data_IF_746248207550
#
_entry.id   IF_746248207550
#
_cell.length_a   1.000
_cell.length_b   1.000
_cell.length_c   1.000
_cell.angle_alpha   90.00
_cell.angle_beta   90.00
_cell.angle_gamma   90.00
#
_symmetry.space_group_name_H-M   'P 1'
#
loop_
_entity.id
_entity.type
_entity.pdbx_description
1 polymer ?
#
# COMPACT_ATOMS: atom_id res chain seq x y z
N UNK A 1 27.14 4.07 -8.19
CA UNK A 1 26.12 2.64 -8.25
C UNK A 1 24.54 3.45 -9.00
N UNK A 2 24.48 2.97 -9.96
CA UNK A 2 22.89 3.08 -10.85
C UNK A 2 22.31 2.91 -10.12
N UNK A 3 21.41 4.62 -9.63
CA UNK A 3 20.27 4.45 -9.03
C UNK A 3 19.07 3.53 -9.92
N UNK A 4 18.85 2.08 -9.53
CA UNK A 4 17.73 1.81 -10.27
C UNK A 4 16.35 1.98 -9.47
N UNK A 5 15.36 2.48 -9.95
CA UNK A 5 13.98 3.19 -9.32
C UNK A 5 13.76 2.05 -8.29
N UNK A 6 13.37 2.62 -6.98
CA UNK A 6 12.57 2.02 -6.28
C UNK A 6 11.76 1.61 -6.53
N UNK A 7 11.35 0.06 -6.44
CA UNK A 7 10.11 -0.53 -6.00
C UNK A 7 9.77 -0.58 -5.03
N UNK A 8 8.17 -0.94 -4.47
CA UNK A 8 7.63 -1.55 -3.44
C UNK A 8 6.06 -1.47 -3.36
N UNK A 9 5.82 -2.68 -2.56
CA UNK A 9 3.96 -2.47 -2.61
C UNK A 9 3.70 -2.19 -1.29
N UNK A 10 1.98 -2.11 -1.73
CA UNK A 10 1.02 -1.89 -0.86
C UNK A 10 0.18 -3.23 -1.13
N UNK A 11 -0.22 -3.77 -0.06
CA UNK A 11 -1.16 -4.49 0.10
C UNK A 11 -2.19 -4.09 1.11
N UNK A 12 -3.61 -3.66 0.66
CA UNK A 12 -4.87 -3.18 1.42
C UNK A 12 -5.29 -4.58 2.17
N UNK A 13 -5.47 -5.08 2.99
CA UNK A 13 -6.05 -5.81 3.19
C UNK A 13 -7.74 -5.55 3.51
N UNK A 14 -8.11 -4.91 3.93
CA UNK A 14 -9.69 -4.69 3.74
C UNK A 14 -9.84 -4.80 2.50
N UNK A 15 -9.02 -3.95 0.85
CA UNK A 15 -9.35 -3.84 -0.28
C UNK A 15 -9.24 -5.19 -0.80
N UNK A 16 -8.73 -6.25 -0.45
CA UNK A 16 -8.10 -7.13 -1.03
C UNK A 16 -7.56 -7.18 -2.70
N UNK A 17 -6.15 -5.74 -2.61
CA UNK A 17 -5.61 -5.49 -3.43
C UNK A 17 -4.45 -5.41 -2.88
N UNK A 18 -3.26 -5.75 -4.48
CA UNK A 18 -1.80 -5.90 -4.34
C UNK A 18 -1.54 -4.59 -5.25
N UNK A 19 -1.29 -3.45 -4.65
CA UNK A 19 -0.25 -2.18 -6.09
C UNK A 19 1.16 -2.30 -5.46
N UNK A 20 1.82 -2.42 -7.17
CA UNK A 20 3.03 -2.59 -7.53
C UNK A 20 3.54 -0.92 -7.47
N UNK A 21 4.31 -0.33 -6.93
CA UNK A 21 4.96 1.07 -7.22
C UNK A 21 6.33 1.13 -7.68
N UNK A 22 6.22 2.42 -8.74
CA UNK A 22 7.78 2.69 -9.11
C UNK A 22 8.19 4.35 -8.61
N UNK A 23 9.16 4.91 -7.67
CA UNK A 23 9.22 5.80 -7.01
C UNK A 23 8.11 6.73 -6.30
N UNK A 24 6.85 5.81 -5.89
CA UNK A 24 5.68 6.66 -5.83
C UNK A 24 4.61 6.19 -6.98
N UNK A 25 4.99 5.74 -8.16
CA UNK A 25 3.74 6.11 -8.91
C UNK A 25 3.92 4.50 -9.28
N UNK A 26 2.27 4.15 -9.13
CA UNK A 26 1.48 3.04 -9.40
C UNK A 26 1.75 2.41 -10.65
N UNK A 27 2.37 1.53 -10.90
CA UNK A 27 3.07 0.66 -12.19
C UNK A 27 1.73 -0.32 -12.34
N UNK A 28 0.95 -1.35 -10.91
CA UNK A 28 0.56 -2.39 -11.29
C UNK A 28 -0.84 -2.36 -10.25
N UNK A 29 -1.95 -2.89 -9.98
CA UNK A 29 -2.58 -2.95 -9.40
C UNK A 29 -3.05 -4.69 -9.39
N UNK A 30 -3.06 -5.32 -8.59
CA UNK A 30 -3.61 -6.72 -8.38
C UNK A 30 -4.50 -7.31 -7.05
N UNK A 31 -5.74 -7.95 -7.86
CA UNK A 31 -6.80 -8.47 -7.00
C UNK A 31 -6.20 -9.58 -6.18
N UNK A 32 -6.10 -9.74 -5.12
CA UNK A 32 -5.52 -11.19 -3.64
C UNK A 32 -6.54 -11.32 -3.00
N UNK A 33 -6.21 -12.51 -2.34
CA UNK A 33 -7.04 -13.23 -1.38
C UNK A 33 -6.02 -13.13 -0.21
N UNK A 34 -6.63 -12.86 1.00
CA UNK A 34 -5.98 -12.99 1.89
C UNK A 34 -6.09 -14.42 3.18
N UNK A 35 -6.10 -14.42 4.41
CA UNK A 35 -6.35 -15.24 5.45
C UNK A 35 -7.50 -14.85 5.44
N UNK A 36 -8.78 -16.21 5.71
CA UNK A 36 -9.96 -16.21 6.10
C UNK A 36 -10.06 -15.77 7.72
N UNK A 37 -9.10 -16.35 8.43
CA UNK A 37 -9.02 -15.86 9.77
C UNK A 37 -8.95 -14.26 10.00
N UNK A 38 -8.70 -13.50 8.82
CA UNK A 38 -8.29 -12.18 9.29
C UNK A 38 -6.83 -12.03 9.40
N UNK A 39 -6.50 -10.94 9.83
CA UNK A 39 -5.40 -10.49 10.42
C UNK A 39 -4.84 -10.82 11.46
N UNK A 40 -3.13 -10.90 11.70
CA UNK A 40 -2.59 -11.38 13.03
C UNK A 40 -1.18 -11.90 12.78
N UNK A 41 0.12 -11.68 13.70
CA UNK A 41 1.34 -12.23 13.83
C UNK A 41 1.35 -12.90 14.55
N UNK A 42 0.50 -14.05 15.37
CA UNK A 42 0.88 -14.79 16.38
C UNK A 42 1.11 -16.33 15.20
N UNK A 43 2.30 -17.12 15.74
CA UNK A 43 2.69 -18.48 15.34
C UNK A 43 1.48 -19.20 15.14
N UNK A 44 0.74 -19.92 14.56
CA UNK A 44 -0.36 -20.94 14.97
C UNK A 44 -2.24 -20.13 14.61
N UNK A 45 -1.72 -18.97 14.32
CA UNK A 45 -3.32 -18.18 14.40
C UNK A 45 -3.74 -18.56 12.58
N UNK A 46 -2.68 -18.60 11.72
CA UNK A 46 -3.54 -18.93 10.38
C UNK A 46 -4.38 -17.07 9.82
N UNK A 47 -3.62 -16.77 10.71
CA UNK A 47 -3.84 -15.19 10.21
C UNK A 47 -2.65 -14.71 9.05
N UNK A 48 -3.24 -13.63 8.27
CA UNK A 48 -2.00 -12.68 7.43
C UNK A 48 -1.41 -11.86 8.53
N UNK A 49 -0.01 -11.50 8.17
CA UNK A 49 0.58 -10.47 9.46
C UNK A 49 0.13 -9.52 8.92
N UNK A 50 0.62 -8.31 9.31
CA UNK A 50 0.49 -6.80 8.99
C UNK A 50 1.93 -6.13 9.23
N UNK A 51 2.25 -5.14 8.84
CA UNK A 51 3.02 -4.19 8.81
C UNK A 51 4.09 -4.07 8.13
N UNK A 52 5.53 -3.69 8.24
CA UNK A 52 6.32 -3.90 6.99
C UNK A 52 7.02 -5.18 6.84
N UNK A 53 7.24 -6.02 5.77
CA UNK A 53 8.55 -6.95 5.15
C UNK A 53 8.85 -6.62 4.10
N UNK A 54 9.65 -7.93 3.99
CA UNK A 54 10.44 -7.53 2.78
C UNK A 54 10.42 -8.76 1.85
N UNK A 55 10.58 -9.02 0.42
CA UNK A 55 10.63 -10.09 -0.47
C UNK A 55 11.95 -10.63 0.03
N UNK A 56 11.86 -11.88 0.61
CA UNK A 56 13.13 -12.50 1.18
C UNK A 56 14.05 -13.08 -0.10
N UNK A 57 13.03 -13.53 -0.08
CA UNK A 57 13.40 -15.31 -1.31
C UNK A 57 12.31 -14.84 -2.61
N UNK A 58 12.76 -15.52 -3.53
CA UNK A 58 11.83 -15.67 -4.77
C UNK A 58 12.23 -17.65 -5.43
N UNK A 59 10.85 -17.77 -5.12
CA UNK A 59 11.12 -19.45 -5.61
C UNK A 59 10.16 -20.01 -7.05
N UNK A 60 10.73 -20.67 -7.70
CA UNK A 60 9.83 -20.70 -8.60
C UNK A 60 10.21 -20.18 -10.50
N UNK A 61 11.10 -19.26 -10.58
CA UNK A 61 11.56 -19.04 -11.63
C UNK A 61 12.02 -20.37 -12.56
N UNK A 62 11.91 -20.00 -14.05
CA UNK A 62 11.41 -20.70 -14.52
C UNK A 62 10.44 -22.25 -14.58
N UNK A 63 9.96 -22.28 -13.68
CA UNK A 63 8.82 -23.20 -13.67
C UNK A 63 7.91 -22.74 -14.57
N UNK A 64 6.99 -23.55 -15.08
CA UNK A 64 5.76 -23.46 -15.85
C UNK A 64 4.91 -22.69 -15.38
N UNK A 65 3.69 -22.22 -15.42
CA UNK A 65 2.55 -21.54 -14.84
C UNK A 65 1.53 -23.10 -14.37
N UNK A 66 1.26 -22.97 -13.24
CA UNK A 66 0.69 -24.08 -12.78
C UNK A 66 1.39 -24.97 -12.03
N UNK A 67 2.52 -24.99 -11.81
CA UNK A 67 3.79 -26.05 -11.62
C UNK A 67 3.44 -26.01 -10.01
N UNK A 68 3.15 -27.14 -9.36
CA UNK A 68 2.93 -26.95 -7.70
C UNK A 68 4.04 -27.22 -6.95
N UNK A 69 3.45 -26.52 -5.92
CA UNK A 69 5.14 -26.52 -5.11
C UNK A 69 4.44 -27.02 -3.85
N UNK A 70 5.45 -27.96 -3.33
CA UNK A 70 5.33 -28.92 -1.59
C UNK A 70 6.47 -28.42 -0.95
N UNK A 71 6.17 -27.83 0.07
CA UNK A 71 7.38 -27.30 1.25
C UNK A 71 8.93 -26.19 0.57
N UNK A 72 8.00 -25.59 -0.25
CA UNK A 72 8.98 -24.77 -1.12
C UNK A 72 9.85 -25.48 -2.33
N UNK A 73 9.35 -26.65 -2.49
CA UNK A 73 9.83 -27.32 -3.78
C UNK A 73 8.99 -27.51 -4.98
N UNK A 74 9.02 -27.68 -6.47
CA UNK A 74 8.41 -27.96 -7.64
C UNK A 74 8.64 -29.66 -7.13
N UNK A 75 7.21 -30.09 -7.16
CA UNK A 75 6.71 -31.70 -7.54
C UNK A 75 7.36 -31.82 -8.59
N UNK A 76 7.11 -31.52 -9.77
CA UNK A 76 6.90 -31.65 -11.20
C UNK A 76 5.63 -32.21 -11.92
N UNK A 77 4.16 -31.83 -10.45
CA UNK A 77 3.05 -31.81 -11.29
C UNK A 77 2.65 -30.51 -11.50
N UNK A 78 1.75 -30.37 -12.58
CA UNK A 78 1.33 -29.18 -13.33
C UNK A 78 -0.38 -29.63 -13.16
N UNK A 79 -0.62 -28.35 -11.73
CA UNK A 79 -2.23 -28.35 -11.27
C UNK A 79 -3.28 -28.22 -12.98
N UNK A 80 -4.46 -29.49 -11.97
CA UNK A 80 -5.50 -28.86 -13.26
C UNK A 80 -6.78 -29.62 -12.23
N UNK A 81 -7.99 -28.71 -12.89
CA UNK A 81 -8.72 -29.04 -12.24
C UNK A 81 -9.03 -31.13 -12.49
N UNK A 82 -8.64 -31.83 -12.96
CA UNK A 82 -8.62 -32.79 -12.52
C UNK A 82 -7.67 -33.62 -11.24
N UNK A 83 -6.49 -33.26 -11.50
CA UNK A 83 -5.68 -32.89 -10.40
C UNK A 83 -6.50 -32.61 -9.08
N UNK A 84 -7.18 -31.23 -9.09
CA UNK A 84 -7.41 -30.81 -8.10
C UNK A 84 -8.71 -31.69 -7.39
N UNK A 85 -9.45 -32.08 -8.18
CA UNK A 85 -10.38 -33.45 -7.90
C UNK A 85 -9.72 -34.81 -6.97
N UNK A 86 -9.12 -35.06 -7.60
CA UNK A 86 -8.22 -35.88 -6.57
C UNK A 86 -8.00 -36.00 -5.05
N UNK A 87 -7.79 -34.81 -4.82
CA UNK A 87 -7.21 -34.19 -3.70
C UNK A 87 -7.81 -32.90 -2.90
N UNK A 88 -8.90 -33.21 -2.58
CA UNK A 88 -9.93 -32.49 -2.21
C UNK A 88 -9.56 -31.88 -0.32
N UNK A 89 -8.93 -30.64 -0.58
CA UNK A 89 -8.58 -29.88 0.41
C UNK A 89 -7.13 -29.61 0.64
N UNK A 90 -6.36 -30.15 -0.63
CA UNK A 90 -5.03 -29.83 -0.68
C UNK A 90 -4.51 -28.20 -0.74
N UNK A 91 -4.29 -27.46 0.04
CA UNK A 91 -3.78 -26.12 -0.02
C UNK A 91 -2.98 -25.99 -1.02
N UNK A 92 -3.34 -25.21 -2.21
CA UNK A 92 -2.72 -25.45 -3.43
C UNK A 92 -1.60 -24.53 -3.36
N UNK A 93 -0.24 -24.11 -3.69
CA UNK A 93 0.56 -23.42 -4.14
C UNK A 93 1.65 -23.47 -5.22
N UNK A 94 1.00 -22.83 -6.04
CA UNK A 94 0.87 -22.77 -8.00
C UNK A 94 2.08 -21.55 -8.24
N UNK A 95 3.12 -21.79 -9.39
CA UNK A 95 3.63 -20.99 -10.31
C UNK A 95 4.83 -20.70 -10.00
N UNK A 96 4.67 -19.26 -8.92
CA UNK A 96 5.77 -18.57 -8.09
C UNK A 96 5.38 -18.29 -6.86
N UNK A 97 6.32 -18.21 -5.95
CA UNK A 97 6.75 -17.90 -4.76
C UNK A 97 7.25 -16.84 -4.38
N UNK A 98 6.90 -16.13 -3.49
CA UNK A 98 7.24 -14.93 -3.00
C UNK A 98 7.32 -14.96 -1.56
N UNK A 99 8.69 -15.34 -0.83
CA UNK A 99 8.47 -15.24 0.81
C UNK A 99 8.49 -14.08 1.36
N UNK A 100 7.80 -13.97 2.18
CA UNK A 100 8.02 -12.63 2.92
C UNK A 100 9.01 -12.78 4.23
N UNK A 101 9.57 -11.88 4.64
CA UNK A 101 10.06 -11.65 6.03
C UNK A 101 9.51 -10.73 6.70
N UNK A 102 9.50 -10.37 7.76
CA UNK A 102 8.72 -9.34 8.68
C UNK A 102 10.13 -8.25 9.12
N UNK A 103 9.85 -7.06 9.26
CA UNK A 103 10.57 -6.35 9.66
C UNK A 103 10.92 -5.28 10.74
N UNK A 104 9.54 -5.81 11.51
CA UNK A 104 9.26 -5.49 13.00
C UNK A 104 9.59 -6.23 13.96
N UNK A 105 10.94 -6.53 14.42
CA UNK A 105 10.93 -6.82 16.08
C UNK A 105 9.69 -6.76 16.89
N UNK A 106 9.21 -8.03 17.67
CA UNK A 106 8.23 -8.41 18.66
C UNK A 106 7.19 -7.99 17.79
N UNK A 107 6.77 -8.10 16.88
CA UNK A 107 5.55 -7.49 15.62
C UNK A 107 5.17 -8.32 14.66
N UNK A 108 6.32 -8.38 13.78
CA UNK A 108 6.51 -9.35 12.68
C UNK A 108 7.32 -10.43 12.28
N UNK A 109 8.29 -10.13 12.80
CA UNK A 109 10.00 -10.64 13.11
C UNK A 109 10.21 -11.07 14.53
N UNK A 110 10.75 -11.96 14.46
CA UNK A 110 11.45 -12.57 15.46
C UNK A 110 10.68 -13.08 16.44
N UNK A 111 10.57 -13.62 17.79
CA UNK A 111 9.74 -14.72 18.52
C UNK A 111 8.55 -15.46 17.98
N UNK A 112 7.57 -15.51 18.55
CA UNK A 112 6.17 -16.02 18.13
C UNK A 112 5.53 -14.91 17.11
N UNK A 113 5.86 -14.24 16.18
CA UNK A 113 5.38 -13.68 15.56
C UNK A 113 5.99 -13.76 14.53
N UNK A 114 7.11 -14.13 13.83
CA UNK A 114 8.36 -14.27 12.51
C UNK A 114 7.60 -14.52 11.46
N UNK A 115 6.57 -13.55 10.80
CA UNK A 115 6.57 -13.89 9.61
C UNK A 115 6.84 -15.17 8.49
N UNK A 116 8.82 -15.10 8.64
CA UNK A 116 9.53 -15.66 7.43
C UNK A 116 9.23 -17.76 8.06
N UNK A 117 9.51 -17.56 9.63
CA UNK A 117 9.13 -18.71 10.26
C UNK A 117 7.64 -19.26 10.06
N UNK A 118 6.47 -18.61 10.10
CA UNK A 118 5.41 -18.78 9.59
C UNK A 118 5.20 -19.35 8.24
N UNK A 119 5.66 -19.33 7.25
CA UNK A 119 5.95 -19.64 6.19
C UNK A 119 5.19 -18.31 5.24
N UNK A 120 4.92 -17.44 5.40
CA UNK A 120 3.86 -16.63 4.88
C UNK A 120 4.55 -16.11 3.48
N UNK A 121 3.54 -16.22 2.28
CA UNK A 121 4.18 -16.08 0.74
C UNK A 121 3.04 -15.15 0.41
N UNK A 122 3.58 -14.63 -0.89
CA UNK A 122 2.90 -14.31 -1.94
C UNK A 122 2.72 -15.54 -2.81
N UNK A 123 1.84 -16.17 -3.81
CA UNK A 123 2.13 -17.28 -4.40
C UNK A 123 0.93 -17.64 -5.47
N UNK A 124 0.74 -18.18 -6.78
CA UNK A 124 -0.27 -18.49 -7.19
C UNK A 124 -1.32 -19.66 -6.55
N UNK A 125 -2.07 -19.35 -7.24
CA UNK A 125 -3.43 -20.46 -6.68
C UNK A 125 -4.63 -20.64 -7.56
N UNK A 126 -5.22 -21.96 -7.56
CA UNK A 126 -5.81 -22.15 -8.96
C UNK A 126 -6.90 -21.26 -9.32
N UNK A 127 -7.42 -20.85 -10.70
CA UNK A 127 -8.60 -20.17 -11.27
C UNK A 127 -9.88 -20.23 -10.34
N UNK A 128 -10.24 -21.19 -9.57
CA UNK A 128 -11.02 -21.89 -9.03
C UNK A 128 -11.28 -20.74 -8.04
N UNK A 129 -10.24 -20.39 -7.49
CA UNK A 129 -10.17 -19.81 -5.80
C UNK A 129 -10.73 -18.16 -6.46
N UNK A 130 -11.53 -17.90 -5.48
CA UNK A 130 -11.99 -16.47 -5.71
C UNK A 130 -10.95 -15.32 -5.16
N UNK A 131 -10.46 -14.23 -5.87
CA UNK A 131 -10.02 -13.18 -5.78
C UNK A 131 -11.18 -11.89 -4.99
N UNK A 132 -10.53 -10.91 -4.24
CA UNK A 132 -10.48 -10.01 -4.32
C UNK A 132 -11.34 -9.97 -2.55
N UNK A 133 -11.39 -11.29 -2.01
CA UNK A 133 -12.19 -11.88 -0.94
C UNK A 133 -11.04 -12.54 0.20
N UNK A 134 -10.84 -12.63 1.46
CA UNK A 134 -10.47 -13.02 2.04
C UNK A 134 -10.69 -15.31 2.34
N UNK A 135 -9.79 -16.27 1.85
CA UNK A 135 -10.07 -17.27 1.71
C UNK A 135 -8.89 -18.27 2.07
N UNK A 136 -7.66 -17.73 1.78
CA UNK A 136 -6.45 -18.34 2.06
C UNK A 136 -6.62 -18.47 3.57
N UNK A 137 -5.52 -19.72 4.11
CA UNK A 137 -5.28 -20.02 5.53
C UNK A 137 -4.09 -18.85 6.42
N UNK A 138 -3.32 -17.93 5.15
CA UNK A 138 -2.37 -17.32 6.02
C UNK A 138 -1.71 -16.93 5.14
N UNK A 139 -1.38 -16.94 4.09
CA UNK A 139 -0.49 -16.63 2.83
C UNK A 139 -1.66 -15.45 2.01
N UNK A 140 -0.93 -14.77 1.50
CA UNK A 140 -2.07 -13.90 0.30
C UNK A 140 -1.89 -14.67 -1.24
N UNK A 141 -3.13 -15.10 -2.16
CA UNK A 141 -2.89 -15.69 -3.12
C UNK A 141 -3.17 -14.81 -3.92
N UNK A 142 -2.64 -15.16 -5.04
CA UNK A 142 -3.00 -14.19 -6.49
C UNK A 142 -3.14 -15.27 -7.71
N UNK A 143 -3.38 -14.58 -9.12
CA UNK A 143 -4.12 -15.48 -10.14
C UNK A 143 -2.52 -16.01 -10.46
N UNK A 144 -2.36 -16.94 -11.04
CA UNK A 144 -1.26 -17.70 -11.98
C UNK A 144 -0.14 -16.26 -12.57
N UNK A 145 -1.00 -15.95 -13.69
CA UNK A 145 -0.19 -14.87 -14.42
C UNK A 145 -0.18 -14.12 -13.52
N UNK A 146 -1.04 -13.32 -12.78
CA UNK A 146 -0.46 -11.90 -11.81
C UNK A 146 0.71 -12.61 -11.14
N UNK A 147 1.19 -13.32 -10.28
CA UNK A 147 2.12 -13.79 -9.64
C UNK A 147 3.41 -13.92 -10.64
N UNK A 148 3.17 -14.25 -11.70
CA UNK A 148 4.24 -14.69 -12.53
C UNK A 148 4.65 -13.09 -12.98
N UNK A 149 3.82 -12.35 -13.54
CA UNK A 149 4.76 -11.10 -14.08
C UNK A 149 4.87 -10.13 -12.73
N UNK A 150 4.31 -10.48 -11.77
CA UNK A 150 4.63 -9.38 -10.28
C UNK A 150 6.12 -10.07 -9.91
N UNK A 151 6.22 -11.44 -10.23
CA UNK A 151 7.59 -12.32 -9.66
C UNK A 151 8.71 -11.58 -10.72
N UNK A 152 8.20 -11.29 -12.07
CA UNK A 152 9.27 -10.93 -12.78
C UNK A 152 9.78 -9.49 -12.92
N UNK A 153 8.73 -8.54 -12.06
CA UNK A 153 9.00 -7.39 -11.92
C UNK A 153 9.93 -6.77 -10.61
N UNK A 154 9.74 -7.53 -9.66
CA UNK A 154 10.23 -7.48 -8.50
C UNK A 154 11.63 -8.43 -8.07
N UNK A 155 12.50 -7.54 -7.45
CA UNK A 155 13.58 -8.34 -6.57
C UNK A 155 13.43 -8.92 -5.62
N UNK A 156 14.26 -9.84 -4.87
CA UNK A 156 14.59 -9.64 -3.66
C UNK A 156 14.82 -8.43 -3.05
N UNK A 157 14.76 -8.51 -1.31
CA UNK A 157 14.32 -7.51 -0.76
C UNK A 157 13.64 -5.90 -1.25
N UNK A 158 12.79 -6.54 -2.28
CA UNK A 158 11.48 -5.29 -2.95
C UNK A 158 10.81 -5.37 -1.11
N UNK A 159 10.57 -4.45 -0.54
CA UNK A 159 9.58 -3.59 0.57
C UNK A 159 8.47 -3.97 0.02
N UNK A 160 7.23 -4.42 0.94
CA UNK A 160 6.06 -4.35 0.71
C UNK A 160 5.33 -3.74 2.30
N UNK A 161 4.51 -3.43 2.14
CA UNK A 161 3.35 -3.29 3.84
C UNK A 161 2.38 -3.77 3.51
N UNK A 162 1.44 -4.72 4.77
CA UNK A 162 0.58 -5.14 4.41
C UNK A 162 -0.29 -4.60 5.26
N UNK A 163 -1.47 -3.50 5.19
CA UNK A 163 -2.15 -2.56 5.68
C UNK A 163 -3.14 -3.19 5.81
N UNK A 164 -3.91 -2.71 7.31
CA UNK A 164 -5.24 -1.99 7.84
C UNK A 164 -6.54 -1.67 7.41
N UNK A 165 -5.81 -0.74 5.91
CA UNK A 165 -6.67 0.56 5.91
C UNK A 165 -6.60 0.37 4.29
N UNK A 166 -7.81 1.24 3.65
CA UNK A 166 -7.47 1.70 2.33
C UNK A 166 -7.93 3.06 2.47
N UNK A 167 -7.69 3.65 0.95
CA UNK A 167 -7.54 4.81 0.05
C UNK A 167 -9.03 5.23 -0.45
N UNK A 168 -9.63 6.09 -0.01
CA UNK A 168 -10.82 6.12 -1.20
C UNK A 168 -10.88 7.96 -1.83
N UNK A 169 -11.15 8.29 -2.95
CA UNK A 169 -11.29 10.18 -3.34
C UNK A 169 -12.74 10.39 -3.58
N UNK A 170 -12.94 11.29 -2.71
CA UNK A 170 -14.34 11.77 -3.17
C UNK A 170 -14.62 13.39 -3.14
N UNK A 171 -15.48 13.63 -3.62
CA UNK A 171 -16.01 15.14 -3.48
C UNK A 171 -15.80 15.34 -2.23
N UNK A 172 -15.57 17.25 -1.98
CA UNK A 172 -15.39 17.78 -0.82
C UNK A 172 -17.44 17.13 -0.36
N UNK A 173 -18.74 17.48 -0.74
CA UNK A 173 -19.80 17.10 -0.22
C UNK A 173 -19.79 16.05 0.55
N UNK A 174 -19.04 15.18 -0.29
CA UNK A 174 -18.96 13.69 0.83
C UNK A 174 -17.83 13.75 1.69
N UNK A 175 -16.64 14.06 1.49
CA UNK A 175 -15.59 13.83 2.59
C UNK A 175 -15.40 14.67 3.38
N UNK A 176 -16.25 16.19 3.20
CA UNK A 176 -16.14 17.27 4.23
C UNK A 176 -16.07 16.76 5.80
N UNK A 177 -17.03 15.75 6.08
CA UNK A 177 -17.30 15.70 8.18
C UNK A 177 -16.20 14.66 7.84
N UNK A 178 -15.49 13.40 7.54
CA UNK A 178 -14.38 13.13 7.66
C UNK A 178 -13.08 13.88 7.78
N UNK A 179 -13.10 14.51 6.67
CA UNK A 179 -11.86 15.70 6.39
C UNK A 179 -11.99 16.69 7.50
N UNK A 180 -12.70 17.23 7.69
CA UNK A 180 -12.63 18.34 8.70
C UNK A 180 -12.56 17.89 9.89
N UNK A 181 -12.51 16.63 10.35
CA UNK A 181 -12.73 15.74 11.81
C UNK A 181 -11.12 15.98 11.83
N UNK A 182 -10.58 15.39 10.93
CA UNK A 182 -9.31 14.95 10.98
C UNK A 182 -8.07 16.08 11.12
N UNK A 183 -8.61 16.86 10.00
CA UNK A 183 -8.00 18.29 9.92
C UNK A 183 -8.15 19.12 11.15
N UNK A 184 -8.94 19.05 11.99
CA UNK A 184 -9.08 20.04 13.20
C UNK A 184 -8.20 19.19 14.47
N UNK A 185 -8.07 17.76 14.22
CA UNK A 185 -7.68 16.80 15.36
C UNK A 185 -6.10 17.81 14.73
N UNK A 186 -5.40 17.32 13.98
CA UNK A 186 -4.18 17.32 13.38
C UNK A 186 -3.61 18.91 13.19
N UNK A 187 -3.88 20.20 12.16
CA UNK A 187 -3.78 21.46 12.38
C UNK A 187 -4.37 22.09 13.56
N UNK A 188 -5.36 22.22 14.08
CA UNK A 188 -5.72 22.83 15.29
C UNK A 188 -5.28 22.77 16.54
N UNK A 189 -5.77 21.84 16.60
CA UNK A 189 -5.58 20.66 18.25
C UNK A 189 -4.24 20.60 18.38
N UNK A 190 -3.55 19.85 17.56
CA UNK A 190 -1.96 20.04 17.48
C UNK A 190 -1.27 21.04 17.17
N UNK A 191 -1.15 21.70 15.94
CA UNK A 191 -0.67 22.45 15.54
C UNK A 191 -0.88 23.64 16.08
N UNK A 192 -2.02 24.01 16.40
CA UNK A 192 -2.37 25.63 16.70
C UNK A 192 -2.58 26.08 15.52
N UNK A 193 -3.46 25.87 14.72
CA UNK A 193 -3.60 26.39 13.41
C UNK A 193 -4.84 27.29 13.85
N UNK A 194 -4.94 28.37 13.54
CA UNK A 194 -6.37 28.79 13.96
C UNK A 194 -7.46 28.27 13.02
N UNK A 195 -8.65 28.09 13.80
CA UNK A 195 -9.74 27.55 13.06
C UNK A 195 -10.39 28.40 11.97
N UNK A 196 -10.44 29.67 11.81
CA UNK A 196 -10.86 30.37 11.20
C UNK A 196 -10.22 29.87 8.94
N UNK A 197 -9.03 29.86 9.70
CA UNK A 197 -8.59 29.64 8.30
C UNK A 197 -8.11 28.19 7.63
N UNK A 198 -8.54 27.76 8.76
CA UNK A 198 -8.90 25.92 8.22
C UNK A 198 -9.35 25.87 6.69
N UNK A 199 -10.87 26.22 7.00
CA UNK A 199 -11.68 25.71 5.64
C UNK A 199 -11.31 27.15 4.77
N UNK A 200 -11.07 26.77 3.75
CA UNK A 200 -11.17 27.56 2.63
C UNK A 200 -11.91 27.34 1.42
N UNK A 201 -11.93 28.75 0.38
CA UNK A 201 -12.78 28.29 -0.89
C UNK A 201 -12.76 27.31 -1.55
N UNK A 202 -11.27 26.94 -1.47
CA UNK A 202 -10.70 25.65 -2.46
C UNK A 202 -10.89 24.50 -1.97
N UNK A 203 -11.52 24.28 -0.93
CA UNK A 203 -12.11 22.70 -0.28
C UNK A 203 -13.20 22.53 -1.45
N UNK A 204 -14.45 22.82 -1.58
CA UNK A 204 -15.32 22.63 -2.52
C UNK A 204 -14.63 22.35 -3.82
N UNK A 205 -14.15 22.92 -4.56
CA UNK A 205 -13.32 22.62 -6.20
C UNK A 205 -12.16 21.19 -5.63
N UNK A 206 -12.28 20.92 -4.73
CA UNK A 206 -10.89 20.15 -4.89
C UNK A 206 -11.44 18.15 -4.74
N UNK A 207 -10.68 17.74 -5.42
CA UNK A 207 -10.83 15.76 -4.60
C UNK A 207 -9.84 15.98 -3.52
N UNK A 208 -11.10 15.29 -2.37
CA UNK A 208 -10.24 14.48 -0.96
C UNK A 208 -9.94 13.33 -0.88
N UNK A 209 -8.95 13.22 -0.59
CA UNK A 209 -8.61 11.50 -0.19
C UNK A 209 -8.89 11.23 0.99
N UNK A 210 -9.16 10.21 1.26
CA UNK A 210 -9.73 9.55 2.98
C UNK A 210 -9.00 8.52 3.02
N UNK A 211 -8.26 8.29 4.00
CA UNK A 211 -7.94 7.00 4.65
C UNK A 211 -9.00 6.51 5.33
N UNK A 212 -8.96 5.03 5.13
CA UNK A 212 -10.29 4.35 6.33
C UNK A 212 -9.91 3.30 6.91
N UNK A 213 -9.67 2.92 8.21
CA UNK A 213 -9.48 1.80 9.08
C UNK A 213 -10.56 0.80 8.41
N UNK A 214 -10.17 -0.19 9.04
CA UNK A 214 -11.30 -1.28 8.88
C UNK A 214 -12.36 -1.72 9.12
N UNK A 215 -12.89 -0.53 10.28
CA UNK A 215 -14.22 0.16 10.72
C UNK A 215 -15.05 0.95 9.41
N UNK A 216 -14.26 1.16 8.62
CA UNK A 216 -15.00 2.48 8.25
C UNK A 216 -14.54 4.25 8.21
N UNK A 217 -13.81 4.29 9.38
CA UNK A 217 -13.38 5.62 9.98
C UNK A 217 -12.35 5.77 9.44
N UNK A 218 -12.55 7.29 9.36
CA UNK A 218 -11.40 8.24 8.22
C UNK A 218 -10.24 8.38 9.65
N UNK A 219 -9.01 7.99 9.18
CA UNK A 219 -7.62 7.88 9.88
C UNK A 219 -6.64 8.92 9.49
N UNK A 220 -7.30 9.19 7.89
CA UNK A 220 -6.54 10.42 7.72
C UNK A 220 -6.63 10.93 6.32
N UNK A 221 -5.95 12.36 5.90
CA UNK A 221 -6.92 12.96 4.53
C UNK A 221 -5.65 13.82 3.90
N UNK A 222 -6.55 14.35 2.89
CA UNK A 222 -5.22 14.72 1.89
C UNK A 222 -6.01 15.70 0.63
N UNK A 223 -5.80 16.67 0.26
CA UNK A 223 -6.36 17.15 -0.68
C UNK A 223 -5.49 17.57 -2.31
N UNK A 224 -5.88 17.37 -3.60
CA UNK A 224 -5.80 18.34 -4.47
C UNK A 224 -6.69 18.66 -4.89
N UNK A 225 -5.54 19.65 -5.67
CA UNK A 225 -6.73 20.97 -6.31
C UNK A 225 -6.69 20.89 -7.41
N UNK A 226 -7.40 21.63 -8.45
CA UNK A 226 -7.79 21.74 -9.90
C UNK A 226 -6.75 21.90 -10.76
N UNK A 227 -5.36 22.78 -10.01
CA UNK A 227 -4.67 22.92 -10.80
C UNK A 227 -3.26 22.26 -10.21
N UNK A 228 -3.70 21.25 -9.79
CA UNK A 228 -2.71 19.96 -8.93
C UNK A 228 -1.69 20.17 -8.15
N UNK A 229 -2.15 21.39 -6.97
CA UNK A 229 -1.59 21.61 -5.76
C UNK A 229 -1.79 20.71 -4.84
N UNK A 230 -1.32 19.47 -4.66
CA UNK A 230 -1.37 18.55 -3.05
C UNK A 230 -1.38 19.68 -1.54
N UNK A 231 -2.46 19.51 -1.14
CA UNK A 231 -2.63 19.91 0.42
C UNK A 231 -3.19 19.46 1.43
N UNK A 232 -3.18 19.71 2.50
CA UNK A 232 -4.15 19.31 3.81
C UNK A 232 -3.87 18.31 3.93
N UNK A 233 -3.05 17.72 3.82
CA UNK A 233 -2.10 16.33 4.22
C UNK A 233 -2.29 15.89 5.87
N UNK A 234 -2.71 14.98 6.27
CA UNK A 234 -2.80 14.74 7.92
C UNK A 234 -3.28 13.36 8.21
N UNK A 235 -2.65 12.54 9.09
CA UNK A 235 -3.01 11.59 10.10
C UNK A 235 -3.19 11.66 11.35
N UNK A 236 -4.13 10.94 11.25
CA UNK A 236 -4.14 10.96 13.30
C UNK A 236 -2.66 10.26 13.71
N UNK A 237 -2.35 10.80 14.64
CA UNK A 237 -1.18 10.86 16.00
C UNK A 237 -1.00 8.78 16.26
N UNK A 238 -1.99 8.27 15.80
CA UNK A 238 -2.07 6.74 16.06
C UNK A 238 -1.64 6.03 14.90
N UNK A 239 -2.11 6.36 14.26
CA UNK A 239 -2.08 5.65 13.06
C UNK A 239 -0.40 6.43 11.98
N UNK A 240 -0.10 7.38 12.43
CA UNK A 240 1.60 7.88 11.69
C UNK A 240 2.49 6.61 11.86
N UNK A 241 3.20 6.36 10.99
CA UNK A 241 4.37 5.91 10.66
C UNK A 241 3.55 3.82 10.24
N UNK A 242 2.33 3.65 10.09
CA UNK A 242 1.67 2.52 9.87
C UNK A 242 1.69 2.92 8.34
N UNK A 243 2.05 3.56 7.32
CA UNK A 243 1.84 3.74 5.62
C UNK A 243 1.04 4.22 5.13
N UNK A 244 -0.08 4.95 6.18
CA UNK A 244 -0.84 5.99 5.74
C UNK A 244 -0.84 7.53 4.92
N UNK A 245 0.41 8.12 5.36
CA UNK A 245 0.33 9.35 4.64
C UNK A 245 0.76 9.10 3.32
N UNK A 246 1.97 7.38 3.07
CA UNK A 246 2.37 7.37 1.64
C UNK A 246 0.77 6.75 1.14
N UNK A 247 0.20 6.06 1.38
CA UNK A 247 -0.96 5.99 0.52
C UNK A 247 -2.04 7.05 0.06
N UNK A 248 -1.91 7.75 1.05
CA UNK A 248 -2.54 8.81 0.58
C UNK A 248 -2.27 9.89 -0.36
N UNK A 249 -0.75 9.98 0.00
CA UNK A 249 -0.21 10.86 -1.57
C UNK A 249 0.02 9.73 -2.60
N UNK A 250 0.37 8.99 -2.87
CA UNK A 250 0.15 8.07 -4.24
C UNK A 250 -1.17 8.28 -4.79
N UNK A 251 -2.42 8.01 -3.59
CA UNK A 251 -3.81 8.24 -4.11
C UNK A 251 -3.78 9.16 -5.23
N UNK A 252 -3.21 10.75 -4.72
CA UNK A 252 -3.38 11.44 -5.37
C UNK A 252 -2.71 12.12 -6.34
N UNK A 253 -1.65 11.63 -6.63
CA UNK A 253 -0.80 11.25 -7.19
C UNK A 253 -1.42 10.42 -8.82
N UNK A 254 -1.86 9.43 -8.34
CA UNK A 254 -2.49 8.24 -8.81
C UNK A 254 -3.61 9.04 -9.80
N UNK A 255 -4.21 9.74 -8.93
CA UNK A 255 -5.67 10.53 -9.48
C UNK A 255 -5.29 11.52 -10.70
N UNK A 256 -4.05 12.34 -9.91
CA UNK A 256 -3.62 13.27 -10.66
C UNK A 256 -3.41 12.99 -11.96
N UNK A 257 -2.26 11.92 -12.18
CA UNK A 257 -1.65 11.42 -13.51
C UNK A 257 -3.58 10.77 -14.45
N UNK A 258 -4.34 10.56 -13.65
CA UNK A 258 -5.17 9.85 -14.30
C UNK A 258 -6.39 11.26 -15.20
N UNK A 259 -6.73 12.25 -14.35
CA UNK A 259 -6.95 13.70 -15.02
C UNK A 259 -5.89 14.02 -15.80
N UNK A 260 -4.83 13.53 -16.27
CA UNK A 260 -3.97 14.49 -17.30
C UNK A 260 -3.22 15.48 -16.82
N UNK A 261 -3.00 15.49 -15.33
CA UNK A 261 -2.17 16.51 -14.84
C UNK A 261 -0.74 15.71 -14.96
N UNK A 262 0.12 17.01 -15.71
CA UNK A 262 1.44 17.03 -15.96
C UNK A 262 2.63 17.41 -14.60
N UNK A 263 1.78 18.28 -13.69
CA UNK A 263 2.66 19.10 -13.02
C UNK A 263 1.93 19.17 -11.11
N UNK A 264 2.57 18.52 -10.10
CA UNK A 264 2.30 18.69 -9.19
C UNK A 264 3.10 19.25 -8.37
N UNK A 265 2.31 20.19 -6.82
CA UNK A 265 2.88 20.65 -6.60
C UNK A 265 2.66 20.72 -5.35
N UNK A 266 3.06 21.60 -4.01
CA UNK A 266 3.14 21.78 -2.31
C UNK A 266 3.41 22.08 -1.72
N UNK A 267 3.10 22.56 -0.78
CA UNK A 267 3.79 23.30 0.10
C UNK A 267 4.07 22.49 1.33
N UNK A 268 5.70 21.72 1.58
CA UNK A 268 6.03 20.77 2.79
C UNK A 268 6.34 21.78 4.09
N UNK A 269 5.60 21.19 4.82
CA UNK A 269 6.17 21.91 6.11
C UNK A 269 7.83 20.87 6.52
N UNK A 270 8.82 22.00 6.41
CA UNK A 270 10.07 21.56 6.64
C UNK A 270 10.65 20.38 6.96
N UNK A 271 9.78 19.95 8.46
CA UNK A 271 10.44 18.74 8.59
C UNK A 271 9.38 17.21 7.89
N UNK A 272 8.54 17.65 6.86
CA UNK A 272 7.81 16.74 6.03
C UNK A 272 8.56 16.74 4.72
N UNK A 273 9.39 17.52 4.49
CA UNK A 273 10.15 17.82 2.78
C UNK A 273 10.80 16.29 2.83
N UNK A 274 11.49 15.80 3.33
CA UNK A 274 12.21 14.38 3.48
C UNK A 274 11.09 13.24 2.99
N UNK A 275 10.02 13.58 3.66
CA UNK A 275 8.92 12.01 3.53
C UNK A 275 8.39 12.17 1.41
N UNK A 276 8.11 13.66 0.95
CA UNK A 276 7.90 14.57 -0.27
C UNK A 276 8.69 13.72 -1.43
N UNK A 277 10.14 13.56 -0.68
CA UNK A 277 10.81 13.98 -1.58
C UNK A 277 11.61 11.95 -1.96
N UNK A 278 11.31 11.38 -1.59
CA UNK A 278 11.02 9.87 -1.60
C UNK A 278 10.29 9.59 -2.80
N UNK A 279 9.12 10.30 -2.81
CA UNK A 279 8.15 10.08 -4.21
C UNK A 279 8.19 11.22 -5.83
N UNK A 280 9.76 11.76 -5.72
CA UNK A 280 9.86 12.27 -6.86
C UNK A 280 9.87 14.03 -6.57
N UNK A 281 9.26 14.48 -5.27
CA UNK A 281 9.23 15.93 -5.37
C UNK A 281 10.44 16.56 -4.85
N UNK A 282 10.86 17.45 -6.07
CA UNK A 282 12.14 18.53 -6.11
C UNK A 282 11.58 19.80 -4.83
N UNK A 283 12.68 20.33 -3.99
CA UNK A 283 12.25 21.55 -3.80
C UNK A 283 12.89 22.60 -4.70
N UNK A 284 11.74 23.52 -4.84
CA UNK A 284 12.13 25.05 -5.74
C UNK A 284 13.32 25.97 -4.85
N UNK A 285 13.75 25.57 -4.02
CA UNK A 285 14.67 27.11 -3.07
C UNK A 285 14.17 27.21 -2.34
N UNK A 286 12.52 28.06 -2.72
CA UNK A 286 11.83 29.15 -1.61
C UNK A 286 11.43 28.54 -0.19
N UNK A 287 12.14 28.89 0.94
CA UNK A 287 11.45 28.84 2.37
C UNK A 287 10.50 29.81 2.48
N UNK A 288 9.78 29.57 2.94
CA UNK A 288 8.22 30.86 3.56
C UNK A 288 7.95 30.54 4.49
N UNK A 289 6.98 31.24 5.30
CA UNK A 289 5.87 30.98 6.59
C UNK A 289 4.47 30.81 6.16
N UNK A 290 3.61 30.21 6.39
CA UNK A 290 2.52 29.64 6.55
C UNK A 290 2.08 29.24 7.96
N UNK A 291 0.71 30.04 8.20
CA UNK A 291 0.59 30.09 9.64
C UNK A 291 1.52 30.04 10.53
N UNK A 292 2.79 30.59 10.69
CA UNK A 292 3.92 30.67 11.79
C UNK A 292 4.82 29.39 11.18
N UNK A 293 4.28 28.85 11.03
CA UNK A 293 5.06 27.13 10.45
C UNK A 293 6.23 27.50 9.00
N UNK A 294 7.30 27.11 9.14
CA UNK A 294 8.15 26.91 7.84
C UNK A 294 7.53 26.07 7.26
N UNK A 295 7.67 26.37 5.58
CA UNK A 295 7.34 25.65 4.48
C UNK A 295 8.06 25.66 3.56
N UNK A 296 8.61 24.97 2.53
CA UNK A 296 9.55 24.37 1.27
C UNK A 296 8.18 24.17 0.29
N UNK A 297 8.64 24.93 -1.25
CA UNK A 297 7.38 24.80 -1.86
C UNK A 297 8.87 23.41 -2.61
N UNK A 298 7.62 22.22 -3.01
CA UNK A 298 8.33 21.13 -3.78
C UNK A 298 7.25 21.42 -4.89
N UNK A 299 7.99 20.05 -6.21
CA UNK A 299 7.21 20.00 -7.11
C UNK A 299 7.51 18.87 -7.79
N UNK A 300 6.63 17.87 -8.36
CA UNK A 300 6.44 16.76 -9.51
C UNK A 300 6.68 16.59 -10.76
N UNK A 301 7.14 16.48 -11.90
CA UNK A 301 6.79 16.37 -12.92
C UNK A 301 6.33 14.49 -13.05
N UNK A 302 4.96 14.82 -13.80
CA UNK A 302 4.56 13.36 -13.86
C UNK A 302 4.84 13.58 -15.53
N UNK A 303 5.29 11.72 -16.07
CA UNK A 303 6.28 11.71 -17.37
C UNK A 303 4.52 11.37 -18.07
N UNK A 304 4.60 11.74 -18.82
CA UNK A 304 3.52 11.31 -20.09
C UNK A 304 3.39 10.13 -20.54
#
# INVERSE_FOLDING_TARGET
MKNHPRLDIFISLPAQTLELFQSGILLKRYSVSTAKNGVGEKNGSYCTPRGRHIIRAKIGAGCPENAVFVRRRPTGEIWSEQLSAQFPGRDWILSRILWLSGCQPGFNRLGDVDTMRRYIYLHGSPDTVAMGVPGSIGCVRMRNRDIIELFDLVAPYTPLTLGEFNVKTESWEDAKADAVTIRETVFIREQGVSAEIELDEFDAPSLHALALDVSGRAIGTGRLLPDGHIGRMAVLPAWRKHGVGTALLRRLIEVASLRGMRHLALNAQEHAASFYSRFGFEPDGTQFFEAGIPHLRMSLNLSA
#
